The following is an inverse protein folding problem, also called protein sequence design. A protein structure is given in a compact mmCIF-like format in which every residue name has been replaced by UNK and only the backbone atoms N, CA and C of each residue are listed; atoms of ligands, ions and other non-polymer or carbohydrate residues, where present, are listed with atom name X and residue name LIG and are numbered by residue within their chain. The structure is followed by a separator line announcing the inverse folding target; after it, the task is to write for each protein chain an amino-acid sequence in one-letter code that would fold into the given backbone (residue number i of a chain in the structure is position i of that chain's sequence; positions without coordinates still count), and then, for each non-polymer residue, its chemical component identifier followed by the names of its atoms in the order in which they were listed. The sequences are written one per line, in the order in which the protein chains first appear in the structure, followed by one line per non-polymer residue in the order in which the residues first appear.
data_IF_887836223426
#
_entry.id   IF_887836223426
#
_cell.length_a   1.000
_cell.length_b   1.000
_cell.length_c   1.000
_cell.angle_alpha   90.00
_cell.angle_beta   90.00
_cell.angle_gamma   90.00
#
_symmetry.space_group_name_H-M   'P 1'
#
loop_
_entity.id
_entity.type
_entity.pdbx_description
1 polymer ?
#
# COMPACT_ATOMS: atom_id res chain seq x y z
N UNK A 1 -15.58 1.82 4.92
CA UNK A 1 -16.69 1.29 6.19
C UNK A 1 -17.31 0.58 4.47
N UNK A 2 -17.90 1.49 3.81
CA UNK A 2 -18.92 1.29 2.87
C UNK A 2 -18.79 -0.21 2.48
N UNK A 3 -17.83 -0.24 1.82
CA UNK A 3 -16.95 -2.07 0.86
C UNK A 3 -17.06 -2.48 1.97
N UNK A 4 -16.54 -2.78 3.14
CA UNK A 4 -16.40 -3.34 4.48
C UNK A 4 -18.17 -4.02 4.73
N UNK A 5 -19.22 -3.24 4.25
CA UNK A 5 -20.11 -3.60 5.10
C UNK A 5 -21.23 -4.35 3.82
N UNK A 6 -20.29 -3.63 2.42
CA UNK A 6 -21.17 -4.33 1.63
C UNK A 6 -20.38 -5.79 1.19
N UNK A 7 -19.01 -5.98 1.34
CA UNK A 7 -18.81 -7.39 1.33
C UNK A 7 -19.12 -8.30 2.88
N UNK A 8 -19.51 -7.79 3.73
CA UNK A 8 -19.62 -8.62 4.84
C UNK A 8 -21.42 -9.00 5.50
N UNK A 9 -22.16 -8.77 3.91
CA UNK A 9 -23.50 -8.59 4.48
C UNK A 9 -23.80 -9.68 3.89
N UNK A 10 -24.76 -10.61 4.58
CA UNK A 10 -25.35 -11.79 4.22
C UNK A 10 -26.47 -11.94 3.44
N UNK A 11 -26.79 -12.69 2.67
CA UNK A 11 -28.45 -12.62 2.84
C UNK A 11 -29.09 -13.10 4.06
N UNK A 12 -30.55 -12.79 4.32
CA UNK A 12 -31.48 -12.80 4.78
C UNK A 12 -32.17 -13.93 4.97
N UNK A 13 -32.77 -14.75 5.94
CA UNK A 13 -33.68 -15.85 5.45
C UNK A 13 -34.16 -15.91 4.83
N UNK A 14 -35.10 -14.63 3.99
CA UNK A 14 -35.86 -14.58 2.91
C UNK A 14 -35.17 -14.34 1.78
N UNK A 15 -33.35 -14.17 1.59
CA UNK A 15 -32.65 -14.25 0.32
C UNK A 15 -32.71 -12.97 0.01
N UNK A 16 -32.90 -11.90 1.08
CA UNK A 16 -33.23 -10.76 0.41
C UNK A 16 -31.49 -10.28 0.69
N UNK A 17 -30.91 -8.97 -0.14
CA UNK A 17 -29.32 -8.36 1.00
C UNK A 17 -29.79 -7.40 1.33
N UNK A 18 -29.59 -7.01 2.44
CA UNK A 18 -29.59 -5.65 3.33
C UNK A 18 -29.40 -4.93 2.81
N UNK A 19 -28.13 -4.22 1.77
CA UNK A 19 -27.89 -3.32 0.64
C UNK A 19 -28.05 -3.34 -0.60
N UNK A 20 -28.90 -2.73 -1.30
CA UNK A 20 -28.90 -2.89 -2.58
C UNK A 20 -27.58 -2.64 -3.37
N UNK A 21 -26.42 -1.64 -3.02
CA UNK A 21 -25.54 -1.34 -3.37
C UNK A 21 -24.55 -0.16 -2.38
N UNK A 22 -23.75 0.19 -3.09
CA UNK A 22 -22.69 1.41 -2.60
C UNK A 22 -23.38 2.83 -2.08
N UNK A 23 -24.53 3.23 -2.84
CA UNK A 23 -25.27 4.33 -2.28
C UNK A 23 -26.79 4.14 -1.00
N UNK A 24 -27.10 2.96 -1.52
CA UNK A 24 -28.11 2.86 -0.87
C UNK A 24 -27.32 2.25 0.70
N UNK A 25 -26.21 1.44 0.95
CA UNK A 25 -25.49 1.15 1.74
C UNK A 25 -24.74 2.40 2.85
N UNK A 26 -24.39 3.41 2.04
CA UNK A 26 -23.67 4.80 2.65
C UNK A 26 -25.36 5.82 2.90
N UNK A 27 -26.47 5.99 2.36
CA UNK A 27 -27.51 6.55 2.85
C UNK A 27 -28.26 6.08 3.80
N UNK A 28 -28.15 4.63 4.28
CA UNK A 28 -28.82 3.87 5.45
C UNK A 28 -27.19 3.76 6.60
N UNK A 29 -26.48 4.03 6.45
CA UNK A 29 -25.57 4.66 7.32
C UNK A 29 -25.67 5.74 8.09
N UNK A 30 -25.59 6.76 7.13
CA UNK A 30 -25.98 8.09 7.78
C UNK A 30 -27.41 8.44 8.09
N UNK A 31 -27.87 7.67 7.59
CA UNK A 31 -29.66 7.32 8.54
C UNK A 31 -29.82 6.83 9.52
N UNK A 32 -29.07 6.07 9.95
CA UNK A 32 -29.10 4.81 11.24
C UNK A 32 -27.80 5.05 12.23
N UNK A 33 -26.79 5.59 11.41
CA UNK A 33 -26.07 5.97 12.70
C UNK A 33 -25.35 7.13 12.85
N UNK A 34 -26.05 8.27 11.98
CA UNK A 34 -25.49 9.77 11.51
C UNK A 34 -24.23 9.65 10.67
N UNK A 35 -23.76 10.87 10.76
CA UNK A 35 -22.42 11.15 9.95
C UNK A 35 -21.10 10.64 10.97
N UNK A 36 -21.38 10.77 12.30
CA UNK A 36 -20.46 9.86 13.17
C UNK A 36 -19.95 8.53 12.54
N UNK A 37 -20.95 8.00 12.59
CA UNK A 37 -20.93 6.38 12.46
C UNK A 37 -19.83 5.96 11.05
N UNK A 38 -19.98 7.20 10.08
CA UNK A 38 -18.77 7.49 8.79
C UNK A 38 -17.42 6.69 9.56
N UNK A 39 -16.97 7.44 10.26
CA UNK A 39 -15.70 7.81 11.11
C UNK A 39 -15.64 6.51 12.35
N UNK A 40 -16.59 5.75 12.23
CA UNK A 40 -16.33 4.35 13.18
C UNK A 40 -15.58 3.57 12.18
N UNK A 41 -13.76 3.40 12.69
CA UNK A 41 -13.26 2.05 12.34
C UNK A 41 -12.01 3.13 11.34
N UNK A 42 -12.24 4.70 11.66
CA UNK A 42 -10.85 5.16 11.30
C UNK A 42 -9.28 5.13 11.86
N UNK A 43 -9.51 5.41 12.91
CA UNK A 43 -8.41 5.02 13.97
C UNK A 43 -7.40 3.55 13.60
N UNK A 44 -8.82 2.27 13.66
CA UNK A 44 -7.29 1.54 13.27
C UNK A 44 -7.50 1.03 12.07
N UNK A 45 -7.91 1.83 11.03
CA UNK A 45 -7.31 2.02 9.58
C UNK A 45 -5.92 2.72 9.47
N UNK A 46 -6.03 3.77 10.18
CA UNK A 46 -5.15 5.00 10.47
C UNK A 46 -3.65 4.32 11.23
N UNK A 47 -3.88 3.66 12.25
CA UNK A 47 -2.99 2.72 12.49
C UNK A 47 -2.30 1.56 12.17
N UNK A 48 -3.22 0.93 11.13
CA UNK A 48 -2.75 0.22 10.45
C UNK A 48 -1.81 0.49 9.02
N UNK A 49 -2.42 1.89 8.66
CA UNK A 49 -1.56 1.94 7.20
C UNK A 49 -0.98 2.94 7.18
N UNK A 50 -0.82 4.01 8.25
CA UNK A 50 -0.09 4.80 8.26
C UNK A 50 1.63 4.46 8.97
N UNK A 51 1.84 3.50 9.53
CA UNK A 51 3.15 2.72 9.52
C UNK A 51 3.76 1.94 8.15
N UNK A 52 2.79 1.51 7.44
CA UNK A 52 3.04 0.99 6.08
C UNK A 52 3.16 2.28 5.14
N UNK A 53 2.80 2.92 5.17
CA UNK A 53 3.36 4.02 4.03
C UNK A 53 4.66 5.09 4.47
N UNK A 54 5.02 5.06 6.18
CA UNK A 54 6.01 5.65 6.83
C UNK A 54 7.21 4.85 6.52
N UNK A 55 7.40 3.55 6.73
CA UNK A 55 8.52 3.06 6.33
C UNK A 55 8.86 2.75 4.91
N UNK A 56 8.06 2.74 3.77
CA UNK A 56 7.64 2.43 2.43
C UNK A 56 8.82 4.12 1.71
N UNK A 57 7.88 5.12 2.21
CA UNK A 57 8.36 6.86 2.16
C UNK A 57 9.62 6.86 2.36
N UNK A 58 10.20 6.41 3.57
CA UNK A 58 11.69 6.31 4.43
C UNK A 58 12.65 5.78 3.93
N UNK A 59 11.96 4.31 3.13
CA UNK A 59 13.26 3.48 2.55
C UNK A 59 13.16 3.79 1.33
N UNK A 60 12.48 4.34 0.95
CA UNK A 60 12.33 4.77 -0.97
C UNK A 60 13.34 5.95 -1.19
N UNK A 61 13.25 7.13 0.41
CA UNK A 61 13.87 8.05 0.26
C UNK A 61 15.36 7.98 0.36
N UNK A 62 15.70 7.47 1.67
CA UNK A 62 16.85 6.62 2.00
C UNK A 62 17.78 5.85 0.23
N UNK A 63 16.32 4.95 -0.30
CA UNK A 63 17.77 4.03 -1.12
C UNK A 63 17.95 4.95 -2.53
N UNK A 64 17.05 5.72 -2.12
CA UNK A 64 17.06 7.29 -4.05
C UNK A 64 18.20 8.11 -3.97
N UNK A 65 18.56 8.03 -2.40
CA UNK A 65 19.73 8.49 -1.71
C UNK A 65 20.99 8.15 -2.52
N UNK A 66 20.89 6.85 -1.80
CA UNK A 66 21.78 5.81 -1.79
C UNK A 66 22.58 5.95 -3.11
N UNK A 67 21.22 5.55 -4.07
CA UNK A 67 21.87 5.40 -5.81
C UNK A 67 22.03 6.67 -6.21
N UNK A 68 21.50 7.86 -6.00
CA UNK A 68 21.96 9.30 -6.16
C UNK A 68 23.29 9.52 -5.85
N UNK A 69 23.85 9.34 -4.70
CA UNK A 69 25.23 9.23 -4.61
C UNK A 69 26.33 8.54 -4.83
N UNK A 70 26.04 7.21 -5.39
CA UNK A 70 27.04 6.28 -6.00
C UNK A 70 27.08 6.06 -7.20
N UNK A 71 26.20 7.06 -7.84
CA UNK A 71 25.99 7.42 -9.33
C UNK A 71 26.44 8.80 -10.00
N UNK A 72 27.03 9.76 -8.14
CA UNK A 72 26.97 11.32 -8.57
C UNK A 72 25.89 11.82 -9.48
N UNK A 73 24.57 11.40 -9.32
CA UNK A 73 23.72 12.18 -10.07
C UNK A 73 22.94 13.19 -8.94
N UNK A 74 22.48 14.00 -9.16
CA UNK A 74 21.45 14.93 -8.31
C UNK A 74 19.95 14.09 -8.04
N UNK A 75 19.59 13.57 -6.70
CA UNK A 75 18.17 12.78 -6.52
C UNK A 75 17.11 13.43 -7.59
N UNK A 76 16.70 14.16 -8.31
CA UNK A 76 15.92 14.37 -8.90
C UNK A 76 16.41 14.09 -10.30
N UNK A 77 17.29 13.60 -10.26
CA UNK A 77 17.55 13.19 -11.91
C UNK A 77 18.11 11.53 -12.29
N UNK A 78 17.61 10.90 -11.22
CA UNK A 78 18.15 9.43 -10.84
C UNK A 78 17.20 8.53 -12.38
N UNK A 79 17.92 8.02 -12.64
CA UNK A 79 17.60 7.24 -14.14
C UNK A 79 16.28 6.67 -13.25
N UNK A 80 15.56 6.05 -14.17
CA UNK A 80 13.85 5.46 -14.08
C UNK A 80 14.39 4.42 -13.29
N UNK A 81 15.47 3.55 -14.16
CA UNK A 81 15.96 2.09 -13.76
C UNK A 81 16.75 2.10 -12.06
N UNK A 82 16.71 2.90 -11.66
CA UNK A 82 17.71 3.41 -10.24
C UNK A 82 16.09 3.73 -9.17
N UNK A 83 15.53 4.39 -9.80
CA UNK A 83 13.94 4.60 -9.01
C UNK A 83 12.93 3.33 -8.86
N UNK A 84 13.50 2.60 -9.91
CA UNK A 84 12.58 1.04 -10.02
C UNK A 84 13.20 0.19 -8.86
N UNK A 85 14.34 0.29 -8.68
CA UNK A 85 15.21 -0.36 -7.92
C UNK A 85 14.81 0.52 -6.41
N UNK A 86 14.55 1.38 -6.24
CA UNK A 86 14.32 2.08 -4.98
C UNK A 86 12.93 1.81 -4.29
N UNK A 87 11.86 2.21 -5.25
CA UNK A 87 10.47 1.30 -5.11
C UNK A 87 10.25 0.17 -4.67
N UNK A 88 11.61 -1.13 -5.28
CA UNK A 88 11.36 -2.16 -5.53
C UNK A 88 11.61 -2.31 -3.54
N UNK A 89 12.89 -2.13 -3.31
CA UNK A 89 13.58 -1.72 -2.34
C UNK A 89 12.87 -1.86 -0.91
N UNK A 90 11.90 -0.27 -1.06
CA UNK A 90 11.40 0.28 -0.78
C UNK A 90 9.82 -0.88 -0.16
N UNK A 91 9.03 -1.44 -1.18
CA UNK A 91 8.04 -2.45 -1.02
C UNK A 91 8.25 -3.82 -0.27
N UNK A 92 9.46 -3.90 -0.82
CA UNK A 92 10.35 -5.13 -0.37
C UNK A 92 10.07 -5.40 1.56
N UNK A 93 10.92 -4.19 1.93
CA UNK A 93 11.59 -4.02 3.13
C UNK A 93 10.01 -3.41 4.22
N UNK A 94 9.41 -2.51 3.49
CA UNK A 94 7.72 -2.74 4.10
C UNK A 94 6.92 -3.75 4.38
N UNK A 95 6.91 -4.49 3.42
CA UNK A 95 6.41 -5.60 3.46
C UNK A 95 7.10 -6.17 4.60
N UNK A 96 8.23 -6.84 4.60
CA UNK A 96 8.33 -7.42 5.78
C UNK A 96 8.29 -7.32 7.07
N UNK A 97 8.64 -5.77 7.23
CA UNK A 97 8.27 -5.24 8.47
C UNK A 97 6.79 -4.81 8.92
N UNK A 98 6.02 -5.40 8.37
CA UNK A 98 4.37 -4.74 8.07
C UNK A 98 3.44 -6.20 8.29
N UNK A 99 4.30 -7.05 7.76
CA UNK A 99 3.25 -8.30 7.68
C UNK A 99 2.63 -8.91 8.88
N UNK A 100 3.50 -9.11 10.26
CA UNK A 100 3.00 -9.19 11.38
C UNK A 100 1.43 -8.48 12.19
N UNK A 101 2.04 -7.43 11.72
CA UNK A 101 0.80 -6.19 12.06
C UNK A 101 0.10 -6.50 11.15
N UNK A 102 -0.43 -6.73 10.40
CA UNK A 102 -1.17 -6.73 9.22
C UNK A 102 -1.82 -8.17 9.18
N UNK A 103 -1.30 -9.46 9.32
CA UNK A 103 -1.93 -10.79 9.80
C UNK A 103 -2.68 -10.53 11.19
N UNK A 104 -1.96 -9.85 12.34
CA UNK A 104 -2.83 -9.85 13.59
C UNK A 104 -3.97 -8.75 13.26
N UNK A 105 -4.24 -7.69 12.84
CA UNK A 105 -5.30 -6.71 12.39
C UNK A 105 -6.21 -7.58 11.70
N UNK A 106 -6.14 -8.64 10.69
CA UNK A 106 -6.97 -9.49 9.77
C UNK A 106 -7.56 -10.05 10.49
N UNK A 107 -6.82 -11.07 11.75
CA UNK A 107 -7.31 -11.74 12.53
C UNK A 107 -8.05 -11.17 13.79
N UNK A 108 -7.77 -10.32 13.97
CA UNK A 108 -8.65 -9.33 14.91
C UNK A 108 -10.24 -9.10 14.10
N UNK A 109 -9.98 -8.45 13.11
CA UNK A 109 -11.05 -7.83 12.39
C UNK A 109 -12.37 -9.71 11.76
N UNK A 110 -11.55 -10.50 11.90
CA UNK A 110 -12.83 -11.79 11.65
C UNK A 110 -12.97 -11.91 13.00
N UNK A 111 -11.88 -12.12 13.65
CA UNK A 111 -12.74 -12.72 15.08
C UNK A 111 -13.68 -11.62 16.10
N UNK A 112 -13.60 -10.34 15.25
CA UNK A 112 -14.82 -8.67 15.15
C UNK A 112 -16.10 -9.56 15.12
N UNK A 113 -15.77 -10.16 13.80
CA UNK A 113 -17.17 -10.21 13.17
C UNK A 113 -17.98 -11.52 13.28
N UNK A 114 -17.49 -12.46 13.84
CA UNK A 114 -17.73 -13.42 14.28
C UNK A 114 -18.85 -13.36 15.47
N UNK A 115 -20.11 -13.98 15.60
CA UNK A 115 -21.08 -14.23 16.63
C UNK A 115 -20.38 -14.97 17.80
N UNK A 116 -20.10 -14.67 19.03
CA UNK A 116 -19.38 -15.36 19.53
C UNK A 116 -20.20 -16.46 21.01
N UNK A 117 -20.47 -17.13 21.07
CA UNK A 117 -21.21 -18.06 22.16
C UNK A 117 -20.80 -17.67 23.21
N UNK A 118 -22.24 -17.30 24.33
CA UNK A 118 -22.08 -16.73 25.68
C UNK A 118 -20.64 -17.32 26.57
N UNK A 119 -20.04 -18.43 26.31
CA UNK A 119 -19.01 -18.45 27.09
C UNK A 119 -17.87 -18.47 26.01
N UNK A 120 -17.49 -17.71 25.02
CA UNK A 120 -16.05 -17.63 23.85
C UNK A 120 -15.48 -16.23 24.18
N UNK A 121 -14.43 -15.81 24.85
CA UNK A 121 -13.96 -14.34 24.56
C UNK A 121 -13.29 -14.00 23.27
N UNK A 122 -13.09 -12.72 22.75
CA UNK A 122 -12.61 -12.50 21.61
C UNK A 122 -11.31 -12.54 22.16
N UNK A 123 -10.52 -13.32 20.99
CA UNK A 123 -9.30 -13.47 20.91
C UNK A 123 -8.34 -12.00 21.20
N UNK A 124 -7.38 -12.12 22.00
CA UNK A 124 -6.57 -10.97 22.02
C UNK A 124 -5.33 -10.36 20.71
N UNK A 125 -4.99 -9.47 20.82
CA UNK A 125 -3.30 -9.50 20.01
C UNK A 125 -2.64 -10.16 20.11
N UNK A 126 -2.49 -10.82 21.32
CA UNK A 126 -1.33 -11.20 21.98
C UNK A 126 -1.78 -12.94 21.91
N UNK A 127 -3.09 -13.30 22.25
CA UNK A 127 -3.36 -14.46 22.08
C UNK A 127 -3.10 -15.58 20.43
N UNK A 128 -3.70 -14.14 19.53
CA UNK A 128 -3.38 -14.74 18.07
C UNK A 128 -1.67 -14.85 17.99
N UNK A 129 -0.94 -13.86 18.45
CA UNK A 129 0.71 -13.56 17.73
C UNK A 129 1.31 -15.01 18.17
N UNK A 130 0.97 -15.57 19.76
CA UNK A 130 1.28 -17.02 20.73
C UNK A 130 0.61 -17.85 19.85
N UNK A 131 -1.29 -17.90 19.28
CA UNK A 131 -0.96 -18.94 18.38
C UNK A 131 -0.78 -19.01 16.61
N UNK A 132 0.14 -18.39 15.75
CA UNK A 132 0.14 -18.44 15.06
C UNK A 132 1.69 -18.73 15.17
N UNK A 133 2.48 -18.07 15.90
CA UNK A 133 3.82 -18.30 16.13
C UNK A 133 4.42 -17.18 14.56
N UNK A 134 6.01 -17.70 15.09
CA UNK A 134 6.54 -16.66 13.55
C UNK A 134 6.06 -17.19 12.23
N UNK A 135 6.00 -18.91 12.21
CA UNK A 135 5.38 -18.99 10.18
C UNK A 135 4.20 -18.37 10.45
N UNK A 136 3.24 -18.20 11.48
CA UNK A 136 1.80 -17.70 10.85
C UNK A 136 2.08 -16.74 10.58
N UNK A 137 2.96 -15.62 11.32
CA UNK A 137 2.61 -14.30 10.77
C UNK A 137 3.62 -13.75 9.63
N UNK A 138 4.08 -14.58 9.34
CA UNK A 138 4.48 -14.67 7.86
C UNK A 138 3.39 -15.66 7.05
N UNK A 139 2.67 -15.98 6.93
CA UNK A 139 1.80 -16.77 6.29
C UNK A 139 1.24 -15.94 5.53
N UNK A 140 1.66 -15.25 3.97
CA UNK A 140 0.88 -14.75 3.23
C UNK A 140 2.01 -13.57 2.47
N UNK A 141 2.86 -13.76 3.16
CA UNK A 141 4.02 -12.50 2.27
C UNK A 141 4.48 -12.44 1.12
N UNK A 142 4.57 -13.83 0.57
CA UNK A 142 4.57 -13.82 -1.55
C UNK A 142 3.30 -13.07 -2.04
N UNK A 143 2.21 -13.77 -1.55
CA UNK A 143 1.11 -12.55 -2.05
C UNK A 143 1.18 -11.23 -1.45
N UNK A 144 1.73 -10.48 -0.35
CA UNK A 144 2.11 -9.12 -0.36
C UNK A 144 3.03 -8.75 -0.86
N UNK A 145 3.84 -9.00 -1.25
CA UNK A 145 5.02 -8.98 -2.04
C UNK A 145 4.66 -8.77 -3.34
N UNK A 146 3.89 -9.73 -3.88
CA UNK A 146 3.68 -9.63 -5.50
C UNK A 146 2.61 -8.46 -5.54
N UNK A 147 2.00 -7.58 -4.68
CA UNK A 147 1.39 -6.32 -4.83
C UNK A 147 1.94 -5.31 -4.81
N UNK A 148 2.83 -5.54 -3.74
CA UNK A 148 3.13 -4.12 -3.21
C UNK A 148 4.24 -3.44 -3.92
N UNK A 149 5.39 -4.76 -4.12
CA UNK A 149 6.50 -4.64 -4.77
C UNK A 149 6.15 -4.10 -6.41
N UNK A 150 5.38 -4.22 -6.89
CA UNK A 150 5.22 -3.67 -8.66
C UNK A 150 4.51 -2.67 -8.06
N UNK A 151 3.24 -2.14 -7.57
CA UNK A 151 2.98 -0.83 -7.26
C UNK A 151 4.01 0.05 -6.98
N UNK A 152 4.95 -0.49 -6.14
CA UNK A 152 6.72 0.54 -5.84
C UNK A 152 6.72 1.01 -6.57
N UNK A 153 7.43 0.01 -7.19
CA UNK A 153 8.35 0.10 -8.74
C UNK A 153 7.86 1.16 -9.89
N UNK A 154 6.38 1.34 -9.71
CA UNK A 154 5.51 1.92 -10.71
C UNK A 154 5.44 3.13 -10.23
N UNK A 155 5.04 3.56 -8.79
CA UNK A 155 4.38 4.63 -8.25
C UNK A 155 5.75 5.23 -7.89
N UNK A 156 6.94 5.07 -7.59
CA UNK A 156 7.52 6.08 -6.83
C UNK A 156 8.26 6.74 -8.46
N UNK A 157 8.42 6.01 -9.15
CA UNK A 157 9.42 6.30 -10.02
C UNK A 157 8.28 7.66 -11.35
N UNK A 158 7.28 7.29 -11.40
CA UNK A 158 6.30 7.86 -12.23
C UNK A 158 5.50 9.21 -11.07
N UNK A 159 5.87 9.42 -9.80
CA UNK A 159 5.50 10.31 -9.21
C UNK A 159 6.77 11.37 -9.13
N UNK A 160 7.63 10.76 -8.78
CA UNK A 160 8.47 11.37 -8.84
C UNK A 160 9.12 12.26 -10.21
N UNK A 161 8.89 11.52 -11.57
CA UNK A 161 8.39 12.19 -12.90
C UNK A 161 7.86 13.35 -12.94
N UNK A 162 6.37 13.38 -12.53
CA UNK A 162 5.16 14.13 -12.75
C UNK A 162 5.47 15.58 -11.63
N UNK A 163 6.00 15.13 -10.68
CA UNK A 163 7.09 16.05 -9.58
C UNK A 163 8.11 16.92 -10.32
N UNK A 164 9.12 16.20 -10.52
CA UNK A 164 10.13 17.05 -11.82
C UNK A 164 9.40 18.39 -12.75
N UNK A 165 8.54 17.33 -13.30
CA UNK A 165 7.80 18.17 -14.67
C UNK A 165 7.04 19.79 -14.17
N UNK A 166 6.43 19.49 -13.22
CA UNK A 166 5.55 20.64 -12.36
C UNK A 166 6.37 21.51 -11.03
N UNK A 167 8.07 21.10 -11.13
CA UNK A 167 8.75 21.94 -10.38
C UNK A 167 8.70 23.33 -10.65
N UNK A 168 8.89 24.31 -9.76
CA UNK A 168 8.96 25.45 -9.90
C UNK A 168 10.50 26.01 -9.97
N UNK A 169 10.50 27.08 -10.68
CA UNK A 169 12.01 27.82 -11.07
C UNK A 169 13.46 27.47 -9.83
N UNK A 170 12.52 28.24 -8.64
CA UNK A 170 13.20 27.81 -7.22
C UNK A 170 13.27 26.30 -6.87
N UNK A 171 13.32 24.98 -7.44
CA UNK A 171 13.24 23.46 -7.49
C UNK A 171 11.98 22.72 -6.26
N UNK A 172 11.34 24.36 -6.21
CA UNK A 172 10.13 23.82 -4.96
C UNK A 172 8.89 22.83 -5.84
N UNK A 173 8.47 21.97 -5.36
CA UNK A 173 7.21 21.49 -6.31
C UNK A 173 5.54 22.16 -5.72
N UNK A 174 4.88 22.86 -6.04
CA UNK A 174 3.77 23.36 -5.48
C UNK A 174 2.87 21.56 -5.13
N UNK A 175 2.33 22.44 -4.13
CA UNK A 175 1.31 21.05 -3.34
C UNK A 175 0.25 21.00 -3.78
N UNK A 176 -0.02 21.39 -5.54
CA UNK A 176 -1.58 20.88 -6.52
C UNK A 176 -0.17 19.70 -7.04
N UNK A 177 0.97 20.41 -7.43
CA UNK A 177 1.80 19.11 -8.19
C UNK A 177 1.33 17.69 -7.52
N UNK A 178 2.48 18.12 -6.13
CA UNK A 178 2.20 17.09 -5.17
C UNK A 178 1.37 16.24 -4.98
N UNK A 179 0.04 16.74 -4.78
CA UNK A 179 -1.60 15.78 -5.09
C UNK A 179 -1.97 15.45 -6.29
N UNK A 180 -1.92 16.01 -7.51
CA UNK A 180 -1.67 15.44 -8.74
C UNK A 180 -1.29 14.52 -9.45
N UNK A 181 0.29 14.23 -8.63
CA UNK A 181 1.21 13.72 -9.37
C UNK A 181 0.72 12.07 -7.98
N UNK A 182 0.59 12.43 -6.65
CA UNK A 182 -0.04 11.02 -6.16
C UNK A 182 -1.56 10.48 -6.24
N UNK A 183 -2.14 11.24 -6.90
CA UNK A 183 -3.57 10.60 -7.61
C UNK A 183 -3.23 10.34 -8.97
N UNK A 184 -2.66 10.38 -10.23
CA UNK A 184 -1.94 9.90 -11.22
C UNK A 184 -1.11 8.63 -11.06
N UNK A 185 -0.30 8.93 -10.16
CA UNK A 185 0.76 7.52 -10.01
C UNK A 185 -0.06 6.42 -9.00
N UNK A 186 -1.11 6.87 -8.12
CA UNK A 186 -1.64 6.23 -7.55
C UNK A 186 -2.76 5.50 -8.30
N UNK A 187 -3.45 6.18 -9.33
CA UNK A 187 -4.44 5.62 -10.41
C UNK A 187 -3.37 4.32 -11.14
N UNK A 188 -2.46 4.74 -11.83
CA UNK A 188 -1.72 3.70 -12.79
C UNK A 188 -1.11 3.07 -11.77
N UNK A 189 -0.14 2.99 -10.92
CA UNK A 189 0.18 1.79 -9.99
C UNK A 189 -1.20 0.92 -9.10
N UNK A 190 -2.45 1.33 -9.40
CA UNK A 190 -3.32 0.40 -8.98
C UNK A 190 -3.86 -0.35 -10.15
N UNK A 191 -3.89 0.39 -11.53
CA UNK A 191 -4.31 -0.43 -12.48
C UNK A 191 -3.58 -1.56 -12.90
N UNK A 192 -2.16 -0.89 -12.64
CA UNK A 192 -1.30 -2.30 -13.13
C UNK A 192 -1.54 -3.40 -12.43
N UNK A 193 -1.77 -3.14 -11.24
CA UNK A 193 -1.55 -4.44 -10.26
C UNK A 193 -2.76 -5.28 -9.79
N UNK A 194 -4.01 -4.47 -10.50
CA UNK A 194 -4.62 -5.04 -10.78
C UNK A 194 -5.28 -6.31 -10.57
N UNK A 195 -4.45 -6.83 -12.40
CA UNK A 195 -4.55 -8.19 -12.79
C UNK A 195 -4.18 -9.55 -11.97
N UNK A 196 -2.81 -9.35 -10.75
CA UNK A 196 -2.28 -9.75 -9.84
C UNK A 196 -3.48 -9.86 -8.52
N UNK A 197 -4.38 -9.21 -8.63
CA UNK A 197 -5.09 -9.03 -6.93
C UNK A 197 -6.25 -9.94 -7.39
N UNK A 198 -6.58 -9.71 -9.24
CA UNK A 198 -8.07 -10.45 -9.62
C UNK A 198 -7.47 -12.18 -9.52
N UNK A 199 -6.35 -11.86 -9.87
CA UNK A 199 -5.67 -13.67 -9.98
C UNK A 199 -5.99 -13.94 -8.61
N UNK A 200 -4.97 -13.52 -7.54
CA UNK A 200 -5.16 -13.82 -6.14
C UNK A 200 -6.10 -13.76 -5.26
N UNK A 201 -6.98 -12.94 -5.40
CA UNK A 201 -8.61 -13.36 -4.75
C UNK A 201 -9.47 -14.23 -5.58
N UNK A 202 -9.08 -14.71 -6.52
CA UNK A 202 -9.45 -15.99 -7.29
C UNK A 202 -9.13 -17.26 -7.11
N UNK A 203 -8.10 -17.25 -6.46
CA UNK A 203 -7.41 -17.98 -5.86
C UNK A 203 -7.34 -18.88 -4.29
N UNK A 204 -7.95 -17.61 -3.71
CA UNK A 204 -8.05 -17.44 -2.20
C UNK A 204 -9.80 -17.59 -1.82
N UNK A 205 -10.51 -17.23 -3.00
CA UNK A 205 -11.67 -17.62 -1.97
C UNK A 205 -12.50 -19.12 -2.27
N UNK A 206 -13.18 -18.88 -1.38
CA UNK A 206 -13.54 -20.57 -0.89
C UNK A 206 -14.52 -21.03 -2.16
N UNK A 207 -14.30 -22.18 -2.61
CA UNK A 207 -15.24 -22.15 -4.23
C UNK A 207 -16.55 -22.83 -3.72
N UNK A 208 -17.68 -22.38 -4.45
CA UNK A 208 -18.82 -23.20 -4.23
C UNK A 208 -19.00 -24.49 -5.41
N UNK A 209 -19.67 -25.49 -5.13
CA UNK A 209 -19.62 -26.38 -6.13
C UNK A 209 -20.34 -26.13 -7.38
N UNK A 210 -19.22 -26.69 -8.39
CA UNK A 210 -19.00 -26.18 -9.80
C UNK A 210 -18.43 -25.14 -10.34
N UNK A 211 -17.81 -24.21 -9.36
CA UNK A 211 -16.64 -23.22 -10.19
C UNK A 211 -15.30 -24.00 -10.17
N UNK A 212 -14.65 -23.52 -11.31
CA UNK A 212 -13.08 -23.91 -12.24
C UNK A 212 -12.47 -24.22 -11.22
N UNK A 213 -11.50 -25.23 -11.64
CA UNK A 213 -10.70 -25.73 -10.66
C UNK A 213 -9.12 -24.67 -10.97
N UNK A 214 -8.81 -23.63 -10.31
CA UNK A 214 -7.24 -23.26 -10.66
C UNK A 214 -6.49 -24.44 -10.03
N UNK A 215 -5.01 -25.02 -10.62
CA UNK A 215 -4.63 -25.52 -10.63
C UNK A 215 -2.96 -24.81 -9.37
N UNK A 216 -2.76 -23.11 -10.28
CA UNK A 216 -1.93 -22.15 -10.17
C UNK A 216 -2.23 -20.61 -10.83
N UNK A 217 -1.22 -19.97 -10.29
CA UNK A 217 -1.33 -18.70 -10.89
C UNK A 217 -1.36 -18.41 -12.50
N UNK A 218 -0.47 -18.90 -12.81
CA UNK A 218 -0.75 -19.27 -14.70
C UNK A 218 -1.73 -20.35 -15.02
N UNK A 219 -2.42 -21.06 -14.31
CA UNK A 219 -4.09 -21.64 -14.81
C UNK A 219 -4.69 -20.76 -14.96
N UNK A 220 -4.91 -20.43 -13.24
CA UNK A 220 -6.18 -19.24 -13.20
C UNK A 220 -6.07 -18.02 -14.12
N UNK A 221 -4.77 -17.70 -14.31
CA UNK A 221 -4.87 -15.99 -16.20
C UNK A 221 -4.96 -16.59 -16.98
N UNK A 222 -5.02 -18.11 -17.51
CA UNK A 222 -5.41 -18.29 -18.70
C UNK A 222 -6.86 -18.55 -18.79
N UNK A 223 -7.34 -19.59 -17.49
CA UNK A 223 -8.44 -19.70 -17.66
C UNK A 223 -9.43 -18.65 -17.66
N UNK A 224 -9.11 -17.52 -16.79
CA UNK A 224 -9.91 -16.12 -16.63
C UNK A 224 -9.82 -15.40 -18.31
N UNK A 225 -9.14 -15.60 -19.08
CA UNK A 225 -8.69 -15.07 -20.32
C UNK A 225 -9.54 -15.81 -21.17
N UNK A 226 -9.63 -16.54 -21.12
CA UNK A 226 -10.25 -17.88 -22.04
C UNK A 226 -11.93 -17.39 -21.88
N UNK A 227 -12.20 -17.78 -20.59
CA UNK A 227 -13.47 -18.05 -20.00
C UNK A 227 -14.14 -16.49 -20.18
N UNK A 228 -13.48 -15.78 -19.45
CA UNK A 228 -14.41 -14.11 -18.76
C UNK A 228 -13.57 -13.04 -20.27
N UNK A 229 -12.86 -13.22 -21.01
CA UNK A 229 -11.76 -12.50 -21.50
C UNK A 229 -10.90 -11.42 -20.72
N UNK A 230 -9.96 -10.97 -21.56
CA UNK A 230 -8.97 -10.25 -20.76
C UNK A 230 -9.17 -8.99 -20.18
N UNK A 231 -10.65 -8.29 -20.11
CA UNK A 231 -11.23 -7.29 -19.43
C UNK A 231 -11.52 -7.66 -18.47
N UNK A 232 -11.65 -9.41 -18.27
CA UNK A 232 -11.94 -9.97 -16.37
C UNK A 232 -11.10 -9.38 -15.58
N UNK A 233 -9.99 -9.49 -16.11
CA UNK A 233 -8.77 -8.77 -15.17
C UNK A 233 -8.74 -7.84 -14.51
N UNK A 234 -9.29 -6.73 -15.51
CA UNK A 234 -9.37 -5.23 -14.59
C UNK A 234 -10.58 -5.26 -13.53
N UNK A 235 -11.71 -6.46 -13.53
CA UNK A 235 -12.87 -6.12 -12.87
C UNK A 235 -12.37 -5.39 -11.20
N UNK A 236 -12.52 -4.43 -10.99
CA UNK A 236 -12.50 -4.02 -10.31
C UNK A 236 -11.44 -3.22 -9.64
N UNK A 237 -10.72 -1.95 -11.08
CA UNK A 237 -9.64 -1.23 -11.42
C UNK A 237 -10.45 0.21 -10.33
N UNK A 238 -11.62 0.58 -11.04
CA UNK A 238 -12.16 1.32 -10.88
C UNK A 238 -12.73 1.79 -9.31
N UNK A 239 -13.13 0.82 -8.45
CA UNK A 239 -13.68 0.96 -7.37
C UNK A 239 -12.17 0.71 -6.32
N UNK A 240 -10.64 0.46 -6.92
CA UNK A 240 -9.44 0.38 -6.57
C UNK A 240 -9.08 1.91 -6.60
N UNK A 241 -9.39 2.46 -7.54
CA UNK A 241 -8.21 3.74 -7.74
C UNK A 241 -8.98 4.93 -7.29
N UNK A 242 -10.87 4.70 -6.87
CA UNK A 242 -11.06 5.75 -5.99
C UNK A 242 -10.77 5.45 -4.70
N UNK A 243 -10.09 4.84 -4.39
CA UNK A 243 -9.48 4.67 -2.94
C UNK A 243 -7.89 4.77 -2.84
N UNK A 244 -7.19 4.49 -3.67
CA UNK A 244 -6.03 4.38 -3.52
C UNK A 244 -5.55 5.84 -3.88
N UNK A 245 -6.19 6.44 -5.28
CA UNK A 245 -5.96 7.59 -5.69
C UNK A 245 -5.92 8.55 -4.55
N UNK A 246 -6.58 9.01 -3.85
CA UNK A 246 -7.06 10.19 -2.95
C UNK A 246 -6.70 9.65 -1.50
N UNK A 247 -6.08 8.78 -1.24
CA UNK A 247 -4.88 8.02 -0.19
C UNK A 247 -3.59 8.25 -0.24
N UNK A 248 -3.18 8.10 -1.78
CA UNK A 248 -1.77 8.51 -1.99
C UNK A 248 -1.43 10.01 -1.43
N UNK A 249 -2.20 10.89 -2.73
CA UNK A 249 -1.99 12.06 -2.91
C UNK A 249 -2.30 12.63 -1.79
N UNK A 250 -3.42 12.27 -0.53
CA UNK A 250 -3.03 13.02 0.83
C UNK A 250 -1.65 12.29 1.63
N UNK A 251 -1.61 11.23 1.13
CA UNK A 251 -0.49 11.04 2.10
C UNK A 251 1.01 11.72 1.93
N UNK A 252 1.03 11.91 0.09
CA UNK A 252 2.57 12.52 -0.44
C UNK A 252 2.20 13.89 -0.01
N UNK A 253 0.94 14.50 0.43
CA UNK A 253 0.94 15.98 0.45
C UNK A 253 1.12 16.25 2.05
N UNK A 254 1.02 15.49 2.63
CA UNK A 254 1.11 15.05 4.83
C UNK A 254 2.59 15.43 4.45
N UNK A 255 3.16 14.34 3.98
CA UNK A 255 4.63 14.35 3.55
C UNK A 255 5.55 15.15 3.57
N UNK A 256 4.92 16.21 2.15
CA UNK A 256 5.80 17.09 1.68
C UNK A 256 5.45 18.27 2.90
N UNK A 257 4.63 18.27 3.26
CA UNK A 257 4.30 19.69 4.86
C UNK A 257 4.99 19.32 5.42
N UNK A 258 5.28 17.92 6.31
CA UNK A 258 6.24 17.92 7.25
C UNK A 258 7.52 18.13 7.12
N UNK A 259 7.89 17.75 5.52
CA UNK A 259 8.99 17.73 4.99
C UNK A 259 9.57 19.38 5.17
N UNK A 260 8.22 20.33 4.67
CA UNK A 260 8.47 21.24 4.17
C UNK A 260 8.69 22.17 5.79
N UNK A 261 7.73 22.15 6.82
CA UNK A 261 7.89 22.26 8.68
C UNK A 261 8.80 21.83 9.24
N UNK A 262 9.12 20.41 9.18
CA UNK A 262 9.97 19.98 10.42
C UNK A 262 11.50 18.97 9.63
N UNK A 263 11.13 19.84 8.21
CA UNK A 263 12.98 18.80 7.62
C UNK A 263 14.25 19.93 8.20
N UNK A 264 13.97 21.32 8.43
CA UNK A 264 14.89 21.78 9.28
C UNK A 264 15.56 21.41 10.21
N UNK A 265 14.88 20.48 11.28
CA UNK A 265 15.10 19.65 12.64
C UNK A 265 15.51 18.31 12.42
N UNK A 266 15.42 17.55 11.56
CA UNK A 266 15.68 16.52 10.90
C UNK A 266 16.82 16.02 10.50
N UNK A 267 17.69 16.70 9.76
CA UNK A 267 18.73 16.80 9.43
C UNK A 267 19.93 16.97 10.79
N UNK A 268 19.40 17.25 11.63
CA UNK A 268 20.47 17.71 13.01
C UNK A 268 20.21 16.07 13.84
N UNK A 269 18.87 15.64 13.48
CA UNK A 269 18.92 13.68 14.29
C UNK A 269 19.35 13.03 13.27
N UNK A 270 20.15 13.04 12.36
CA UNK A 270 21.10 12.13 11.59
C UNK A 270 22.22 12.03 11.92
N UNK A 271 22.90 12.15 13.32
CA UNK A 271 24.26 11.72 12.98
C UNK A 271 24.66 10.37 13.03
N UNK A 272 24.61 10.21 11.32
CA UNK A 272 25.40 8.94 10.32
C UNK A 272 26.39 9.79 9.63
N UNK A 273 26.66 11.21 9.57
CA UNK A 273 28.07 11.47 9.23
C UNK A 273 29.43 11.00 10.02
N UNK A 274 29.49 9.73 9.62
CA UNK A 274 31.17 9.07 10.11
C UNK A 274 32.13 10.34 9.57
N UNK A 275 32.96 11.23 10.15
CA UNK A 275 33.73 11.88 9.15
C UNK A 275 34.52 10.61 8.55
N UNK A 276 34.53 10.41 7.68
CA UNK A 276 36.18 9.65 7.35
C UNK A 276 36.84 10.97 6.70
N UNK A 277 37.33 11.89 7.26
CA UNK A 277 38.62 12.66 7.31
C UNK A 277 39.67 11.56 7.55
N UNK A 278 40.11 10.78 6.52
CA UNK A 278 41.70 10.35 6.55
C UNK A 278 42.46 10.96 5.51
N UNK A 279 43.39 11.70 5.36
CA UNK A 279 44.41 12.05 4.13
C UNK A 279 45.77 10.84 3.93
N UNK A 280 46.52 11.21 2.89
CA UNK A 280 47.48 10.52 2.40
C UNK A 280 47.42 9.85 1.43
N UNK A 281 47.72 10.49 -0.03
CA UNK A 281 49.24 10.24 -0.36
C UNK A 281 49.31 11.56 -1.40
N UNK A 282 49.89 12.71 -0.71
CA UNK A 282 50.85 13.50 -2.17
C UNK A 282 51.94 13.09 -2.20
N UNK A 283 52.33 12.03 -2.93
CA UNK A 283 53.56 12.15 -3.50
C UNK A 283 53.77 11.93 -4.78
N UNK A 284 54.08 12.85 -5.22
CA UNK A 284 55.25 12.87 -6.79
C UNK A 284 54.75 13.10 -7.98
N UNK A 285 54.58 14.33 -8.33
CA UNK A 285 55.12 14.56 -9.44
C UNK A 285 55.74 16.11 -9.85
N UNK A 286 56.79 16.41 -9.65
CA UNK A 286 57.44 17.43 -9.94
C UNK A 286 58.04 17.25 -11.23
N UNK A 287 57.48 18.12 -12.42
CA UNK A 287 58.94 18.81 -13.14
C UNK A 287 58.42 20.32 -12.89
#
# INVERSE_FOLDING_TARGET
MVKTRLQNQKKDSLGKLQYRGGLDCFRQVVAKEGVRGLYRGIVPNLIGITPEKAIKLAVNDFSREYWAERLSVPEDKLPIKYGMLAGATAGFCQVIATNPMEIVKIQMQLAGSQKLTPNEQRPTAMSIVRSLGLRGLYRGTPATLLRDVPFSIIFFPLNSYIKLQGADEDGKTPFSVVLGAGLVAGVVGASTVTPADVIKTRLQVTRKPGEPVYRGIADCFQQIVRNEGFAALFKGVVPRSLIVAPMFAIALFVYELQQRYLGPSMSELTPLHTPTSSPVLMLNDRK
#
